data_IF_073700355757
#
_entry.id   IF_073700355757
#
_cell.length_a   1.000
_cell.length_b   1.000
_cell.length_c   1.000
_cell.angle_alpha   90.00
_cell.angle_beta   90.00
_cell.angle_gamma   90.00
#
_symmetry.space_group_name_H-M   'P 1'
#
loop_
_entity.id
_entity.type
_entity.pdbx_description
1 polymer ?
#
# COMPACT_ATOMS: atom_id res chain seq x y z
N UNK A 1 1.63 -16.95 -12.20
CA UNK A 1 0.91 -16.31 -10.78
C UNK A 1 1.93 -14.89 -10.41
N UNK A 2 1.14 -13.80 -10.45
CA UNK A 2 1.31 -12.89 -9.29
C UNK A 2 2.06 -13.52 -8.12
N UNK A 3 3.34 -13.64 -7.52
CA UNK A 3 3.22 -13.66 -6.19
C UNK A 3 3.88 -12.43 -5.30
N UNK A 4 3.79 -11.57 -4.64
CA UNK A 4 4.10 -11.06 -3.40
C UNK A 4 4.97 -11.13 -3.24
N UNK A 5 6.45 -10.26 -3.74
CA UNK A 5 7.73 -10.13 -3.60
C UNK A 5 8.28 -9.23 -2.68
N UNK A 6 8.00 -8.89 -1.56
CA UNK A 6 8.04 -8.06 -0.79
C UNK A 6 9.94 -7.74 -1.42
N UNK A 7 10.08 -6.50 -1.73
CA UNK A 7 11.63 -6.25 -1.95
C UNK A 7 12.44 -5.68 -0.85
N UNK A 8 13.27 -6.28 -0.36
CA UNK A 8 14.36 -5.86 0.98
C UNK A 8 14.41 -4.36 0.98
N UNK A 9 15.19 -4.57 -0.15
CA UNK A 9 15.19 -2.73 -0.17
C UNK A 9 13.85 -1.15 -0.15
N UNK A 10 13.25 -2.08 -0.72
CA UNK A 10 12.27 -1.34 0.32
C UNK A 10 11.64 -1.28 1.90
N UNK A 11 12.35 -2.43 2.43
CA UNK A 11 11.81 -2.13 3.66
C UNK A 11 12.81 -1.53 3.99
N UNK A 12 14.22 -1.42 3.78
CA UNK A 12 15.18 -0.85 4.39
C UNK A 12 15.09 0.71 3.87
N UNK A 13 14.83 0.79 3.18
CA UNK A 13 14.52 2.20 3.00
C UNK A 13 13.45 3.02 3.90
N UNK A 14 12.18 2.35 4.01
CA UNK A 14 11.15 2.82 5.00
C UNK A 14 11.87 2.78 6.41
N UNK A 15 12.74 1.93 6.93
CA UNK A 15 13.38 1.70 8.41
C UNK A 15 14.14 3.11 7.72
N UNK A 16 15.06 3.46 7.20
CA UNK A 16 16.13 4.53 7.19
C UNK A 16 15.30 5.66 7.24
N UNK A 17 14.14 5.84 6.25
CA UNK A 17 13.19 7.00 6.74
C UNK A 17 12.82 7.30 7.78
N UNK A 18 12.03 5.99 8.63
CA UNK A 18 11.76 5.98 9.73
C UNK A 18 13.10 6.94 11.24
N UNK A 19 14.10 6.06 10.54
CA UNK A 19 15.37 6.47 11.65
C UNK A 19 15.87 7.77 11.71
N UNK A 20 15.67 8.38 10.63
CA UNK A 20 16.05 10.08 10.17
C UNK A 20 14.89 10.57 10.56
N UNK A 21 13.26 10.67 10.56
CA UNK A 21 12.70 11.21 11.31
C UNK A 21 12.73 11.23 12.88
N UNK A 22 13.29 10.00 13.41
CA UNK A 22 13.36 9.82 14.82
C UNK A 22 14.46 10.59 15.06
N UNK A 23 15.33 10.71 14.74
CA UNK A 23 16.71 11.52 14.74
C UNK A 23 16.66 12.70 15.05
N UNK A 24 15.40 12.95 14.24
CA UNK A 24 15.15 14.78 14.09
C UNK A 24 13.85 14.89 15.20
N UNK A 25 13.53 14.22 16.31
CA UNK A 25 12.15 13.96 16.80
C UNK A 25 10.90 14.25 16.11
N UNK A 26 10.95 13.95 14.82
CA UNK A 26 9.49 14.10 14.33
C UNK A 26 8.58 13.00 14.68
N UNK A 27 7.00 13.32 15.27
CA UNK A 27 6.20 12.91 15.32
C UNK A 27 5.67 11.51 14.39
N UNK A 28 6.23 12.10 13.14
CA UNK A 28 5.66 11.12 11.43
C UNK A 28 6.74 9.82 11.70
N UNK A 29 8.14 9.74 12.48
CA UNK A 29 8.59 8.24 12.67
C UNK A 29 8.06 7.25 13.36
N UNK A 30 6.91 7.66 14.33
CA UNK A 30 6.06 6.51 14.98
C UNK A 30 5.30 6.28 13.62
N UNK A 31 4.99 6.57 13.02
CA UNK A 31 3.30 6.79 12.00
C UNK A 31 4.17 6.07 11.13
N UNK A 32 5.34 6.23 10.86
CA UNK A 32 5.75 5.84 9.55
C UNK A 32 6.17 4.20 10.13
N UNK A 33 6.65 3.67 11.34
CA UNK A 33 7.08 1.95 11.76
C UNK A 33 5.64 2.01 11.85
N UNK A 34 4.54 2.60 12.25
CA UNK A 34 3.61 1.87 12.80
C UNK A 34 2.96 1.22 11.07
N UNK A 35 2.91 2.02 9.92
CA UNK A 35 2.30 1.58 8.79
C UNK A 35 3.09 0.46 8.13
N UNK A 36 4.55 0.35 8.37
CA UNK A 36 5.24 -0.38 7.86
C UNK A 36 5.53 -1.78 8.96
N UNK A 37 5.01 -1.97 9.92
CA UNK A 37 4.30 -2.94 10.65
C UNK A 37 2.92 -3.61 10.00
N UNK A 38 2.03 -2.56 10.01
CA UNK A 38 1.04 -2.76 9.06
C UNK A 38 0.99 -3.47 8.07
N UNK A 39 1.98 -3.05 7.27
CA UNK A 39 2.13 -3.60 6.08
C UNK A 39 3.05 -4.88 5.84
N UNK A 40 3.96 -4.78 6.90
CA UNK A 40 4.14 -6.41 7.18
C UNK A 40 3.17 -7.58 7.42
N UNK A 41 2.38 -7.21 8.38
CA UNK A 41 1.36 -7.94 9.07
C UNK A 41 0.73 -8.29 8.01
N UNK A 42 -0.20 -7.39 7.28
CA UNK A 42 -0.92 -7.74 5.64
C UNK A 42 -0.53 -8.83 4.90
N UNK A 43 1.27 -8.75 4.72
CA UNK A 43 1.68 -9.34 3.42
C UNK A 43 1.98 -10.36 3.56
N UNK A 44 2.01 -10.58 5.32
CA UNK A 44 1.94 -12.34 5.47
C UNK A 44 1.45 -13.56 5.01
N UNK A 45 0.02 -13.37 5.04
CA UNK A 45 -0.73 -14.12 4.65
C UNK A 45 -0.72 -13.90 3.24
N UNK A 46 -1.05 -13.18 2.46
CA UNK A 46 -0.97 -12.89 1.40
C UNK A 46 0.40 -13.61 0.54
N UNK A 47 1.50 -14.17 1.32
CA UNK A 47 2.85 -14.89 0.72
C UNK A 47 2.29 -16.24 1.16
N UNK A 48 1.55 -16.52 2.06
CA UNK A 48 1.19 -18.36 2.30
C UNK A 48 0.15 -18.71 1.51
N UNK A 49 -1.13 -18.10 0.93
CA UNK A 49 -2.08 -18.58 0.66
C UNK A 49 -2.22 -18.60 -0.95
N UNK A 50 -3.26 -19.35 -1.61
CA UNK A 50 -3.59 -19.40 -2.75
C UNK A 50 -4.25 -17.79 -3.40
N UNK A 51 -5.43 -17.18 -2.23
CA UNK A 51 -6.57 -16.19 -2.34
C UNK A 51 -6.30 -15.41 -1.21
N UNK A 52 -6.61 -14.69 -1.20
CA UNK A 52 -6.95 -13.77 0.00
C UNK A 52 -8.44 -12.76 -0.42
N UNK A 53 -8.79 -12.12 0.77
CA UNK A 53 -9.95 -11.26 0.75
C UNK A 53 -9.70 -9.89 0.17
N UNK A 54 -11.09 -9.01 -0.61
CA UNK A 54 -10.20 -7.67 -0.96
C UNK A 54 -10.63 -6.93 -0.05
N UNK A 55 -10.72 -6.88 1.63
CA UNK A 55 -10.17 -6.15 2.18
C UNK A 55 -8.55 -5.94 3.25
N UNK A 56 -7.98 -7.49 3.05
CA UNK A 56 -6.70 -7.60 3.21
C UNK A 56 -5.82 -7.33 1.89
N UNK A 57 -6.47 -7.58 1.14
CA UNK A 57 -5.55 -6.44 0.22
C UNK A 57 -5.28 -4.98 0.30
N UNK A 58 -7.02 -4.59 1.04
CA UNK A 58 -7.27 -2.62 1.11
C UNK A 58 -5.91 -2.62 2.01
N UNK A 59 -5.99 -3.17 3.35
CA UNK A 59 -5.08 -3.31 4.45
C UNK A 59 -3.61 -3.27 4.04
N UNK A 60 -3.50 -4.07 2.79
CA UNK A 60 -2.02 -4.00 2.37
C UNK A 60 -2.01 -2.46 1.43
N UNK A 61 -3.12 -2.57 1.04
CA UNK A 61 -2.61 -0.96 -0.12
C UNK A 61 -2.72 0.15 0.75
N UNK A 62 -3.65 0.16 2.00
CA UNK A 62 -3.72 1.86 2.68
C UNK A 62 -2.40 1.53 3.57
N UNK A 63 -1.17 0.50 3.95
CA UNK A 63 -0.65 0.90 4.92
C UNK A 63 0.63 0.88 3.71
N UNK A 64 0.66 0.36 2.56
CA UNK A 64 1.89 0.69 1.41
C UNK A 64 1.27 2.38 1.49
N UNK A 65 0.61 2.85 0.75
CA UNK A 65 0.64 4.24 0.74
C UNK A 65 0.28 5.07 1.27
N UNK A 66 0.53 4.69 2.68
CA UNK A 66 0.79 5.14 3.84
C UNK A 66 2.17 5.51 4.70
N UNK A 67 3.07 4.32 4.13
CA UNK A 67 4.57 4.77 4.08
C UNK A 67 4.94 5.44 2.39
N UNK A 68 4.80 5.55 1.60
CA UNK A 68 4.74 6.33 0.36
C UNK A 68 4.11 7.98 0.87
N UNK A 69 3.38 7.99 0.94
CA UNK A 69 2.60 9.26 1.49
C UNK A 69 4.13 10.29 2.57
N UNK A 70 4.88 9.51 3.74
CA UNK A 70 5.72 9.62 4.44
C UNK A 70 6.80 10.15 3.19
N UNK A 71 6.98 9.18 2.48
CA UNK A 71 8.14 9.14 2.00
C UNK A 71 8.03 10.60 0.66
N UNK A 72 6.76 10.61 -0.01
CA UNK A 72 6.74 11.87 -0.79
C UNK A 72 5.87 13.20 -0.04
N UNK A 73 5.43 12.91 1.16
CA UNK A 73 5.14 13.73 1.12
C UNK A 73 3.59 14.84 0.73
N UNK A 74 3.74 15.70 0.39
CA UNK A 74 3.07 16.71 -0.36
C UNK A 74 2.62 16.19 -1.87
N UNK A 75 4.23 15.52 -2.40
CA UNK A 75 3.71 15.04 -3.88
C UNK A 75 2.64 13.62 -4.20
N UNK A 76 2.43 12.54 -2.90
CA UNK A 76 1.24 12.29 -2.91
C UNK A 76 0.15 12.77 -2.23
N UNK A 77 -1.13 12.43 -2.92
CA UNK A 77 -2.68 12.23 -2.52
C UNK A 77 -3.22 11.19 -2.76
N UNK A 78 -4.00 10.33 -1.72
CA UNK A 78 -4.12 9.39 -2.01
C UNK A 78 -5.85 9.00 -1.36
N UNK A 79 -6.65 8.18 -2.10
CA UNK A 79 -7.77 6.97 -1.60
C UNK A 79 -8.01 5.92 -1.72
N UNK A 80 -8.41 5.01 -0.90
CA UNK A 80 -8.86 3.82 -1.08
C UNK A 80 -10.23 3.66 -0.50
N UNK A 81 -11.33 3.69 -1.21
CA UNK A 81 -12.52 3.28 -1.58
C UNK A 81 -12.97 1.98 -1.93
N UNK A 82 -13.54 1.10 -1.01
CA UNK A 82 -14.04 -0.58 -0.75
C UNK A 82 -14.84 -0.59 -0.48
N UNK A 83 -16.17 -0.62 -0.58
CA UNK A 83 -17.55 -0.93 0.06
C UNK A 83 -17.05 -1.61 0.38
N UNK A 84 -17.59 -2.04 1.82
CA UNK A 84 -17.77 -2.82 3.28
C UNK A 84 -18.42 -4.23 2.86
N UNK A 85 -19.63 -3.83 1.62
CA UNK A 85 -20.29 -5.23 0.23
C UNK A 85 -19.43 -5.84 -0.13
N UNK A 86 -18.62 -5.25 -0.23
CA UNK A 86 -16.95 -6.07 -1.20
C UNK A 86 -15.79 -6.52 -0.74
N UNK A 87 -15.67 -6.80 0.59
CA UNK A 87 -14.77 -6.87 1.77
C UNK A 87 -14.51 -7.92 1.42
N UNK A 88 -14.98 -9.23 1.63
CA UNK A 88 -15.02 -10.69 1.73
C UNK A 88 -14.93 -11.53 0.14
N UNK A 89 -15.05 -10.38 -0.91
CA UNK A 89 -14.59 -10.93 -2.09
C UNK A 89 -13.12 -11.62 -2.38
N UNK A 90 -13.37 -12.56 -2.81
CA UNK A 90 -11.83 -13.39 -3.36
C UNK A 90 -11.04 -13.32 -4.29
N UNK A 91 -10.25 -12.47 -3.65
CA UNK A 91 -9.29 -12.05 -4.93
C UNK A 91 -7.83 -12.96 -5.20
N UNK A 92 -6.91 -12.57 -6.12
CA UNK A 92 -5.29 -13.37 -5.82
C UNK A 92 -4.77 -12.09 -5.21
N UNK A 93 -3.86 -13.33 -4.10
CA UNK A 93 -3.22 -12.31 -3.29
C UNK A 93 -2.26 -11.41 -3.87
N UNK A 94 -1.55 -10.11 -3.88
CA UNK A 94 -0.70 -9.23 -4.17
C UNK A 94 -1.41 -8.19 -5.70
N UNK A 95 -2.70 -8.56 -5.48
CA UNK A 95 -3.31 -8.11 -6.90
C UNK A 95 -3.32 -6.73 -6.74
N UNK A 96 -3.82 -5.67 -5.63
CA UNK A 96 -3.94 -4.74 -5.70
C UNK A 96 -2.70 -3.89 -5.45
N UNK A 97 -1.70 -4.34 -5.01
CA UNK A 97 -0.60 -4.24 -4.17
C UNK A 97 0.83 -3.42 -5.60
N UNK A 98 0.60 -4.81 -6.12
CA UNK A 98 1.09 -4.21 -8.06
C UNK A 98 0.60 -3.39 -8.47
N UNK A 99 -0.32 -2.58 -8.85
CA UNK A 99 -1.30 -1.89 -9.53
C UNK A 99 -0.68 -0.60 -8.55
N UNK A 100 -0.70 -0.45 -7.06
CA UNK A 100 -0.74 0.44 -6.98
C UNK A 100 1.10 0.49 -6.88
N UNK A 101 1.87 -0.16 -6.64
CA UNK A 101 3.24 0.08 -7.14
C UNK A 101 3.80 0.68 -8.76
N UNK A 102 3.11 -0.12 -9.27
CA UNK A 102 2.67 0.84 -10.73
C UNK A 102 2.68 1.59 -10.42
N UNK A 103 1.82 2.50 -10.49
CA UNK A 103 1.02 3.84 -10.42
C UNK A 103 1.86 4.60 -9.32
N UNK A 104 2.61 4.05 -8.32
CA UNK A 104 3.60 4.97 -8.00
C UNK A 104 5.17 5.13 -8.64
N UNK A 105 5.68 4.00 -8.93
CA UNK A 105 6.76 3.90 -9.49
C UNK A 105 7.07 4.88 -10.95
N UNK A 106 5.97 4.43 -11.41
CA UNK A 106 5.37 5.55 -13.09
C UNK A 106 4.76 6.16 -12.47
N UNK A 107 3.97 6.66 -12.18
CA UNK A 107 3.00 7.53 -12.43
C UNK A 107 3.11 8.72 -11.55
N UNK A 108 3.88 8.51 -10.03
CA UNK A 108 3.83 9.40 -8.90
C UNK A 108 5.34 10.29 -8.84
N UNK A 109 6.33 9.17 -9.01
CA UNK A 109 7.87 9.01 -9.20
C UNK A 109 8.33 10.17 -9.74
N UNK A 110 7.89 9.89 -11.30
CA UNK A 110 8.50 10.62 -11.83
C UNK A 110 8.07 12.17 -12.40
N UNK A 111 7.15 12.67 -11.79
CA UNK A 111 6.31 13.35 -11.70
C UNK A 111 6.59 14.93 -10.46
N UNK A 112 7.84 16.00 -10.60
CA UNK A 112 8.17 16.78 -9.63
C UNK A 112 6.46 17.44 -9.01
N UNK A 113 5.79 17.80 -9.50
CA UNK A 113 4.73 17.54 -8.94
C UNK A 113 4.09 16.85 -7.85
N UNK A 114 4.02 15.79 -8.04
CA UNK A 114 3.95 14.42 -7.29
C UNK A 114 2.15 14.39 -8.30
N UNK A 115 1.09 13.38 -7.81
CA UNK A 115 -0.33 13.16 -8.02
C UNK A 115 -0.94 12.38 -7.34
N UNK A 116 -1.72 11.52 -7.69
CA UNK A 116 -2.94 11.14 -6.69
C UNK A 116 -3.16 9.82 -7.53
N UNK A 117 -3.37 8.97 -6.54
CA UNK A 117 -3.53 7.73 -6.61
C UNK A 117 -5.15 7.28 -6.12
N UNK A 118 -6.07 6.80 -6.60
CA UNK A 118 -7.66 6.58 -6.09
C UNK A 118 -7.54 4.66 -6.23
N UNK A 119 -7.93 4.55 -5.54
CA UNK A 119 -8.41 2.68 -5.75
C UNK A 119 -9.77 2.91 -5.26
N UNK A 120 -10.63 1.96 -6.42
CA UNK A 120 -12.03 2.01 -6.26
C UNK A 120 -12.51 0.46 -6.27
N UNK A 121 -13.64 -0.19 -5.98
CA UNK A 121 -14.35 -1.11 -5.91
C UNK A 121 -15.57 -0.88 -5.88
N UNK A 122 -16.10 -1.86 -7.23
CA UNK A 122 -17.44 -1.84 -7.41
C UNK A 122 -17.90 -2.70 -8.23
N UNK A 123 -19.31 -3.22 -8.00
CA UNK A 123 -19.90 -4.11 -8.70
C UNK A 123 -20.43 -3.88 -9.84
N UNK A 124 -20.08 -4.64 -11.01
CA UNK A 124 -20.93 -4.34 -12.23
C UNK A 124 -22.88 -4.42 -11.93
N UNK A 125 -23.11 -4.62 -12.49
CA UNK A 125 -24.95 -4.67 -13.20
C UNK A 125 -25.04 -6.09 -13.16
N UNK A 126 -23.92 -7.28 -13.67
CA UNK A 126 -24.44 -8.82 -13.73
C UNK A 126 -23.92 -8.84 -12.69
N UNK A 127 -23.47 -8.23 -11.71
CA UNK A 127 -23.11 -9.22 -10.47
C UNK A 127 -21.61 -9.58 -9.88
N UNK A 128 -21.18 -9.36 -11.13
CA UNK A 128 -19.37 -9.83 -10.99
C UNK A 128 -18.82 -8.11 -10.74
#
# INVERSE_FOLDING_TARGET
MLQLQIEPHFLFNSLGSAQQLAEKGAPEAARLIANLIRFLRAATPALREDVTSLAQERTLVEAYLGIMKTRLADRLAYAVDIPASLADAVVPPGMLITLVENAIKHGIEPLPAGGRIDVRAAQDADGR
#
